data_IF_451564665054
#
_entry.id   IF_451564665054
#
_cell.length_a   1.000
_cell.length_b   1.000
_cell.length_c   1.000
_cell.angle_alpha   90.00
_cell.angle_beta   90.00
_cell.angle_gamma   90.00
#
_symmetry.space_group_name_H-M   'P 1'
#
loop_
_entity.id
_entity.type
_entity.pdbx_description
1 polymer ?
#
# COMPACT_ATOMS: atom_id res chain seq x y z
N UNK A 1 -37.29 37.72 49.85
CA UNK A 1 -37.03 38.73 50.21
C UNK A 1 -36.47 39.52 51.15
N UNK A 2 -34.99 39.90 50.99
CA UNK A 2 -33.76 40.28 51.53
C UNK A 2 -32.55 39.28 52.20
N UNK A 3 -31.60 39.26 51.33
CA UNK A 3 -30.76 40.54 51.36
C UNK A 3 -30.08 40.44 52.88
N UNK A 4 -28.71 39.18 53.09
CA UNK A 4 -27.81 39.81 53.70
C UNK A 4 -26.56 39.23 52.83
N UNK A 5 -25.41 39.74 52.24
CA UNK A 5 -25.03 41.32 53.25
C UNK A 5 -23.54 40.60 54.03
N UNK A 6 -22.25 40.80 53.17
CA UNK A 6 -20.82 41.16 54.19
C UNK A 6 -19.88 40.03 53.75
N UNK A 7 -18.93 40.21 53.23
CA UNK A 7 -17.73 39.96 53.52
C UNK A 7 -16.58 41.39 52.96
N UNK A 8 -15.78 41.89 53.23
CA UNK A 8 -14.72 43.02 53.25
C UNK A 8 -13.79 42.73 54.02
N UNK A 9 -12.42 42.57 53.95
CA UNK A 9 -11.24 42.92 54.24
C UNK A 9 -10.00 41.98 53.24
N UNK A 10 -9.18 42.99 52.51
CA UNK A 10 -8.33 44.16 53.12
C UNK A 10 -6.99 43.14 53.34
N UNK A 11 -6.28 43.14 52.04
CA UNK A 11 -4.86 43.92 51.77
C UNK A 11 -3.90 43.88 51.20
N UNK A 12 -3.47 45.32 50.89
CA UNK A 12 -2.22 45.79 49.97
C UNK A 12 -0.79 45.60 50.69
N UNK A 13 0.19 45.75 49.44
CA UNK A 13 1.19 46.45 49.58
C UNK A 13 2.09 45.91 48.65
N UNK A 14 2.81 46.50 47.63
CA UNK A 14 3.04 48.01 46.96
C UNK A 14 5.02 47.14 47.78
N UNK A 15 6.24 47.28 47.24
CA UNK A 15 6.27 47.96 45.99
C UNK A 15 7.72 47.79 45.66
N UNK A 16 8.50 48.19 44.41
CA UNK A 16 9.39 49.01 44.02
C UNK A 16 10.58 48.40 44.23
N UNK A 17 12.10 48.58 43.77
CA UNK A 17 13.05 49.38 42.88
C UNK A 17 14.02 48.66 42.74
N UNK A 18 14.32 49.25 41.16
CA UNK A 18 15.94 48.95 40.91
C UNK A 18 17.33 48.43 41.01
N UNK A 19 17.94 48.01 40.41
CA UNK A 19 18.89 48.66 39.14
C UNK A 19 19.74 47.57 38.66
N UNK A 20 19.89 47.76 37.26
CA UNK A 20 21.77 47.65 37.03
C UNK A 20 22.78 47.36 38.10
N UNK A 21 23.58 46.32 37.00
CA UNK A 21 24.95 46.37 36.90
C UNK A 21 25.16 44.98 35.56
N UNK A 22 26.17 45.77 34.65
CA UNK A 22 27.23 45.31 33.75
C UNK A 22 28.26 44.58 34.31
N UNK A 23 28.45 43.58 33.28
CA UNK A 23 30.13 43.43 33.29
C UNK A 23 30.03 42.28 32.08
N UNK A 24 31.07 42.25 31.68
CA UNK A 24 31.74 41.77 30.10
C UNK A 24 32.56 40.42 30.87
N UNK A 25 33.05 39.78 29.70
CA UNK A 25 34.27 39.07 29.70
C UNK A 25 34.08 37.45 29.34
N UNK A 26 33.76 36.98 28.42
CA UNK A 26 34.55 35.79 27.73
C UNK A 26 35.18 34.31 28.59
N UNK A 27 34.58 33.37 27.96
CA UNK A 27 35.96 32.85 27.28
C UNK A 27 35.30 31.02 26.95
N UNK A 28 35.53 30.79 26.05
CA UNK A 28 35.68 29.38 25.57
C UNK A 28 34.88 27.96 26.32
N UNK A 29 34.52 26.87 25.39
CA UNK A 29 34.16 25.39 25.86
C UNK A 29 33.66 24.93 24.83
N UNK A 30 33.79 24.07 24.13
CA UNK A 30 34.04 23.29 23.39
C UNK A 30 32.68 22.50 23.47
N UNK A 31 32.60 22.44 21.84
CA UNK A 31 32.00 21.24 21.33
C UNK A 31 30.86 19.80 22.18
N UNK A 32 29.69 19.49 21.32
CA UNK A 32 29.43 18.55 20.62
C UNK A 32 28.19 18.56 20.04
N UNK A 33 28.55 18.06 18.73
CA UNK A 33 28.03 17.76 17.64
C UNK A 33 27.07 16.96 17.45
N UNK A 34 25.29 17.43 17.73
CA UNK A 34 24.54 16.71 17.56
C UNK A 34 23.78 16.40 16.46
N UNK A 35 24.36 15.58 15.51
CA UNK A 35 24.32 14.94 14.16
C UNK A 35 22.69 14.04 14.09
N UNK A 36 21.57 14.19 13.97
CA UNK A 36 20.76 13.66 13.89
C UNK A 36 20.72 13.35 11.91
N UNK A 37 20.64 11.65 12.21
CA UNK A 37 20.42 10.85 11.07
C UNK A 37 19.25 11.05 11.01
N UNK A 38 19.08 11.44 9.86
CA UNK A 38 17.88 11.54 9.27
C UNK A 38 17.80 10.15 8.07
N UNK A 39 17.93 9.10 8.46
CA UNK A 39 18.06 7.64 7.66
C UNK A 39 17.16 7.20 6.89
N UNK A 40 16.11 8.32 6.17
CA UNK A 40 15.08 7.46 5.11
C UNK A 40 16.00 7.86 3.62
N UNK A 41 17.40 7.10 3.22
CA UNK A 41 17.67 7.15 1.77
C UNK A 41 16.96 6.60 1.01
N UNK A 42 15.84 7.19 0.19
CA UNK A 42 15.36 6.53 -0.92
C UNK A 42 16.57 6.30 -2.16
N UNK A 43 15.97 4.65 -2.58
CA UNK A 43 17.04 4.04 -3.01
C UNK A 43 16.62 3.87 -4.57
N UNK A 44 15.98 5.58 -4.51
CA UNK A 44 15.07 5.03 -6.11
C UNK A 44 15.71 5.56 -7.20
N UNK A 45 17.03 6.43 -6.95
CA UNK A 45 18.31 7.00 -8.12
C UNK A 45 19.21 5.75 -8.27
N UNK A 46 19.44 4.61 -8.35
CA UNK A 46 20.59 3.89 -8.61
C UNK A 46 21.07 3.28 -9.47
N UNK A 47 19.16 2.44 -10.16
CA UNK A 47 19.99 1.76 -11.10
C UNK A 47 19.33 1.86 -12.29
N UNK A 48 18.85 2.98 -13.21
CA UNK A 48 18.96 3.07 -14.85
C UNK A 48 20.22 2.83 -15.30
N UNK A 49 20.86 2.22 -14.86
CA UNK A 49 22.59 1.51 -15.66
C UNK A 49 22.46 0.09 -15.97
N UNK A 50 21.87 -1.12 -16.30
CA UNK A 50 21.93 -2.20 -16.73
C UNK A 50 20.41 -2.94 -17.05
N UNK A 51 19.78 -2.58 -18.27
CA UNK A 51 18.41 -3.25 -18.50
C UNK A 51 18.61 -2.98 -19.85
N UNK A 52 19.62 -3.04 -20.73
CA UNK A 52 19.44 -2.91 -22.25
C UNK A 52 19.53 -4.81 -22.58
N UNK A 53 18.44 -6.09 -22.28
CA UNK A 53 18.35 -6.75 -22.87
C UNK A 53 16.94 -7.25 -23.59
N UNK A 54 17.21 -7.05 -24.74
CA UNK A 54 15.70 -7.44 -25.99
C UNK A 54 14.54 -6.88 -25.34
N UNK A 55 13.83 -5.70 -26.31
CA UNK A 55 12.96 -4.89 -26.44
C UNK A 55 12.33 -5.52 -27.67
N UNK A 56 11.53 -6.85 -27.30
CA UNK A 56 10.45 -7.52 -28.77
C UNK A 56 9.33 -6.70 -28.65
N UNK A 57 8.98 -5.52 -28.51
CA UNK A 57 7.89 -4.90 -28.37
C UNK A 57 7.36 -4.88 -29.74
N UNK A 58 7.19 -5.61 -30.33
CA UNK A 58 6.19 -5.37 -31.61
C UNK A 58 5.54 -7.05 -31.70
N UNK A 59 5.90 -7.85 -31.20
CA UNK A 59 5.30 -9.22 -31.10
C UNK A 59 4.05 -9.06 -30.14
N UNK A 60 4.34 -8.35 -29.00
CA UNK A 60 3.26 -8.78 -27.88
C UNK A 60 1.89 -7.79 -28.20
N UNK A 61 2.32 -6.52 -29.07
CA UNK A 61 1.00 -5.74 -29.50
C UNK A 61 -0.15 -6.81 -30.36
N UNK A 62 0.39 -7.69 -31.25
CA UNK A 62 -0.23 -8.41 -32.02
C UNK A 62 -0.81 -9.55 -31.01
N UNK A 63 -0.64 -10.08 -30.25
CA UNK A 63 -1.51 -11.10 -29.70
C UNK A 63 -2.25 -10.19 -28.79
N UNK A 64 -2.30 -8.88 -28.31
CA UNK A 64 -3.29 -8.34 -27.54
C UNK A 64 -4.66 -7.74 -28.58
N UNK A 65 -3.88 -7.18 -29.75
CA UNK A 65 -5.16 -7.54 -31.08
C UNK A 65 -5.85 -8.62 -31.14
N UNK A 66 -5.33 -9.85 -30.93
CA UNK A 66 -5.97 -10.74 -31.30
C UNK A 66 -7.12 -11.18 -30.04
N UNK A 67 -6.54 -11.24 -28.93
CA UNK A 67 -7.03 -11.29 -28.04
C UNK A 67 -8.49 -10.56 -27.41
N UNK A 68 -8.60 -9.49 -27.89
CA UNK A 68 -9.46 -8.56 -27.42
C UNK A 68 -10.04 -8.17 -28.61
N UNK A 69 -9.60 -8.08 -29.75
CA UNK A 69 -10.68 -7.98 -31.29
C UNK A 69 -11.62 -9.35 -31.68
N UNK A 70 -11.15 -10.70 -30.93
CA UNK A 70 -11.52 -11.41 -31.13
C UNK A 70 -11.86 -11.82 -30.23
N UNK A 71 -13.36 -12.15 -29.71
CA UNK A 71 -13.45 -13.46 -28.76
C UNK A 71 -12.85 -14.30 -28.70
N UNK A 72 -11.77 -14.83 -28.65
CA UNK A 72 -10.84 -16.05 -29.01
C UNK A 72 -11.45 -17.08 -27.82
N UNK A 73 -12.90 -17.59 -28.30
CA UNK A 73 -13.10 -18.54 -26.99
C UNK A 73 -11.98 -19.89 -27.22
N UNK A 74 -11.21 -19.74 -26.53
CA UNK A 74 -10.34 -20.59 -26.28
C UNK A 74 -10.98 -21.40 -25.41
N UNK A 75 -11.05 -22.67 -26.34
CA UNK A 75 -11.57 -23.91 -25.67
C UNK A 75 -11.26 -24.11 -23.96
N UNK A 76 -11.59 -24.12 -23.28
CA UNK A 76 -12.19 -25.01 -21.91
C UNK A 76 -10.89 -25.03 -21.15
N UNK A 77 -10.05 -25.82 -21.56
CA UNK A 77 -9.07 -26.72 -21.57
C UNK A 77 -7.79 -26.53 -21.90
N UNK A 78 -7.19 -25.11 -22.86
CA UNK A 78 -5.75 -24.59 -23.17
C UNK A 78 -5.15 -24.15 -22.17
N UNK A 79 -4.17 -24.99 -21.52
CA UNK A 79 -3.10 -24.04 -20.64
C UNK A 79 -1.94 -23.14 -21.24
N UNK A 80 -2.22 -22.16 -21.35
CA UNK A 80 -1.19 -20.70 -21.57
C UNK A 80 -0.19 -21.21 -21.63
N UNK A 81 1.05 -20.70 -22.21
CA UNK A 81 2.32 -20.83 -22.24
C UNK A 81 2.81 -19.53 -21.68
N UNK A 82 4.27 -19.53 -21.38
CA UNK A 82 4.62 -18.16 -19.84
C UNK A 82 4.42 -17.03 -21.05
N UNK A 83 4.51 -16.92 -22.54
CA UNK A 83 4.55 -15.28 -23.24
C UNK A 83 3.45 -15.00 -23.25
N UNK A 84 2.11 -16.32 -23.51
CA UNK A 84 0.60 -15.82 -23.75
C UNK A 84 -0.01 -15.61 -22.05
N UNK A 85 0.37 -16.13 -21.02
CA UNK A 85 0.75 -16.00 -19.48
C UNK A 85 0.74 -14.00 -19.27
N UNK A 86 2.09 -13.52 -19.70
CA UNK A 86 2.54 -12.71 -19.43
C UNK A 86 1.90 -11.33 -20.20
N UNK A 87 1.17 -12.14 -20.82
CA UNK A 87 0.32 -10.94 -22.26
C UNK A 87 -0.87 -10.48 -22.02
N UNK A 88 -1.39 -11.35 -20.95
CA UNK A 88 -2.80 -11.86 -20.48
C UNK A 88 -2.47 -10.82 -19.18
N UNK A 89 -1.76 -11.34 -17.88
CA UNK A 89 -1.42 -10.46 -17.09
C UNK A 89 -0.55 -9.13 -17.66
N UNK A 90 -0.68 -8.52 -18.78
CA UNK A 90 -0.68 -7.17 -19.11
C UNK A 90 -1.86 -6.62 -19.32
N UNK A 91 -2.86 -7.39 -19.80
CA UNK A 91 -4.46 -6.86 -20.28
C UNK A 91 -4.78 -6.82 -18.89
N UNK A 92 -4.55 -7.81 -17.79
CA UNK A 92 -5.22 -7.30 -16.71
C UNK A 92 -4.29 -6.03 -16.05
N UNK A 93 -3.12 -6.19 -15.45
CA UNK A 93 -2.96 -4.66 -15.06
C UNK A 93 -2.14 -3.39 -15.69
N UNK A 94 -3.18 -3.46 -16.76
CA UNK A 94 -2.43 -2.32 -17.89
C UNK A 94 -1.38 -1.78 -17.81
N UNK A 95 -0.32 -2.51 -17.76
CA UNK A 95 1.01 -1.71 -17.73
C UNK A 95 0.87 -0.14 -18.81
N UNK A 96 0.80 0.68 -18.77
CA UNK A 96 1.19 1.53 -19.91
C UNK A 96 2.86 1.52 -19.75
N UNK A 97 4.22 1.55 -18.72
CA UNK A 97 5.11 1.65 -19.17
C UNK A 97 5.68 0.90 -18.11
N UNK A 98 5.15 -0.38 -17.60
CA UNK A 98 5.72 -0.79 -16.37
C UNK A 98 5.29 -2.81 -16.73
N UNK A 99 5.68 -3.20 -18.55
CA UNK A 99 5.17 -4.48 -18.55
C UNK A 99 5.53 -5.36 -17.41
N UNK A 100 4.73 -6.84 -17.48
CA UNK A 100 5.18 -7.58 -16.97
C UNK A 100 6.56 -8.35 -17.63
N UNK A 101 7.24 -8.78 -16.79
CA UNK A 101 8.74 -9.04 -17.10
C UNK A 101 8.38 -11.08 -17.08
N UNK A 102 9.28 -11.24 -18.04
CA UNK A 102 9.90 -12.51 -18.03
C UNK A 102 10.95 -12.90 -17.71
N UNK A 103 10.62 -13.05 -16.84
CA UNK A 103 12.45 -13.49 -16.04
C UNK A 103 13.23 -14.99 -16.41
N UNK A 104 12.21 -16.05 -16.24
CA UNK A 104 12.89 -17.43 -16.61
C UNK A 104 11.23 -17.76 -17.20
N UNK A 105 12.39 -17.86 -18.79
CA UNK A 105 11.15 -18.98 -19.52
C UNK A 105 10.88 -20.61 -19.21
N UNK A 106 10.30 -20.85 -20.16
CA UNK A 106 10.26 -21.85 -20.03
C UNK A 106 9.11 -22.49 -21.57
N UNK A 107 9.19 -23.64 -21.79
CA UNK A 107 8.56 -23.94 -22.92
C UNK A 107 7.09 -24.69 -22.84
N UNK A 108 7.10 -25.47 -21.59
CA UNK A 108 5.83 -26.24 -21.50
C UNK A 108 5.18 -25.17 -21.18
N UNK A 109 3.72 -25.34 -21.26
CA UNK A 109 2.59 -24.76 -20.75
C UNK A 109 2.13 -24.88 -19.13
N UNK A 110 1.40 -23.59 -19.13
CA UNK A 110 1.24 -23.15 -17.30
C UNK A 110 -0.23 -23.91 -16.91
N UNK A 111 0.30 -25.06 -16.15
CA UNK A 111 -1.21 -25.11 -15.57
C UNK A 111 -1.02 -24.87 -13.81
N UNK A 112 -0.22 -24.01 -13.27
CA UNK A 112 -0.01 -24.17 -12.27
C UNK A 112 0.41 -22.87 -11.61
N UNK A 113 0.42 -21.99 -11.57
CA UNK A 113 0.53 -20.47 -11.48
C UNK A 113 1.28 -19.98 -9.40
N UNK A 114 1.44 -20.01 -9.09
CA UNK A 114 2.30 -19.19 -8.00
C UNK A 114 2.39 -17.52 -7.86
N UNK A 115 2.15 -17.50 -6.75
CA UNK A 115 1.66 -15.81 -6.73
C UNK A 115 2.28 -15.34 -5.36
N UNK A 116 3.64 -14.87 -4.97
CA UNK A 116 4.14 -14.09 -4.14
C UNK A 116 4.49 -12.68 -3.84
N UNK A 117 4.64 -12.54 -2.94
CA UNK A 117 4.88 -10.65 -2.87
C UNK A 117 6.61 -10.64 -3.16
N UNK A 118 7.41 -11.51 -2.67
CA UNK A 118 8.56 -11.63 -3.12
C UNK A 118 9.62 -13.00 -2.57
N UNK A 119 10.49 -13.19 -2.79
CA UNK A 119 11.66 -14.15 -2.71
C UNK A 119 11.48 -14.40 -1.24
N UNK A 120 11.07 -15.34 -0.51
CA UNK A 120 11.83 -15.76 0.72
C UNK A 120 12.47 -16.98 0.72
N UNK A 121 13.39 -17.53 1.92
CA UNK A 121 14.07 -18.79 2.04
C UNK A 121 13.55 -20.03 1.55
N UNK A 122 12.06 -20.06 2.02
CA UNK A 122 11.11 -20.94 1.43
C UNK A 122 10.11 -21.30 -0.09
N UNK A 123 11.21 -20.19 -0.40
CA UNK A 123 10.07 -20.17 -1.99
C UNK A 123 10.46 -21.33 -2.64
N UNK A 124 11.80 -21.75 -2.57
CA UNK A 124 11.77 -22.64 -3.49
C UNK A 124 11.29 -24.22 -2.73
N UNK A 125 11.10 -24.46 -1.73
CA UNK A 125 9.94 -25.78 -1.21
C UNK A 125 8.84 -25.27 -1.20
N UNK A 126 8.36 -24.23 -1.23
CA UNK A 126 6.82 -23.85 -1.98
C UNK A 126 6.47 -24.61 -3.34
N UNK A 127 7.23 -23.90 -4.04
CA UNK A 127 7.55 -24.10 -5.55
C UNK A 127 7.43 -25.76 -5.78
N UNK A 128 7.84 -26.62 -5.27
CA UNK A 128 8.38 -28.40 -5.89
C UNK A 128 6.83 -28.61 -4.67
N UNK A 129 6.72 -28.21 -3.89
CA UNK A 129 5.97 -29.03 -2.48
C UNK A 129 4.61 -28.61 -3.14
N UNK A 130 4.28 -27.22 -3.72
CA UNK A 130 2.94 -27.04 -4.49
C UNK A 130 3.02 -27.34 -6.38
N UNK A 131 4.28 -27.86 -6.70
CA UNK A 131 4.81 -28.82 -7.95
C UNK A 131 4.12 -27.28 -8.81
N UNK A 132 4.65 -26.12 -8.53
CA UNK A 132 4.12 -24.72 -9.68
C UNK A 132 4.99 -25.17 -11.11
N UNK A 133 4.45 -24.17 -11.93
CA UNK A 133 4.80 -24.18 -13.12
C UNK A 133 5.30 -22.92 -13.65
N UNK A 134 4.82 -21.99 -13.09
CA UNK A 134 5.47 -20.72 -12.88
C UNK A 134 5.37 -20.28 -11.69
N UNK A 135 5.87 -18.98 -11.19
CA UNK A 135 5.87 -18.06 -10.19
C UNK A 135 5.77 -16.41 -11.01
N UNK A 136 4.53 -15.59 -9.97
CA UNK A 136 5.00 -14.29 -10.43
C UNK A 136 5.06 -13.91 -9.05
N UNK A 137 6.40 -12.91 -9.17
CA UNK A 137 6.81 -12.13 -7.99
C UNK A 137 6.31 -10.52 -8.26
N UNK A 138 5.70 -10.14 -7.36
CA UNK A 138 6.07 -8.40 -7.01
C UNK A 138 7.22 -7.70 -6.88
N UNK A 139 7.87 -8.22 -6.04
CA UNK A 139 9.30 -7.56 -5.96
C UNK A 139 10.21 -8.51 -6.29
N UNK A 140 10.47 -8.81 -7.16
CA UNK A 140 11.88 -9.88 -8.17
C UNK A 140 13.32 -9.59 -7.74
N UNK A 141 13.44 -8.41 -6.92
CA UNK A 141 15.29 -8.27 -6.86
C UNK A 141 16.14 -9.18 -5.91
N UNK A 142 15.00 -9.67 -5.09
CA UNK A 142 16.03 -10.70 -3.86
C UNK A 142 16.04 -11.98 -4.63
N UNK A 143 16.07 -12.49 -6.52
CA UNK A 143 15.88 -13.83 -6.62
C UNK A 143 16.76 -14.56 -7.44
N UNK A 144 17.58 -15.34 -6.62
CA UNK A 144 18.59 -15.81 -7.72
C UNK A 144 18.88 -16.46 -8.63
N UNK A 145 18.06 -16.06 -9.66
CA UNK A 145 17.75 -17.29 -10.82
C UNK A 145 19.00 -18.57 -11.26
N UNK A 146 20.04 -18.71 -10.68
CA UNK A 146 21.50 -19.20 -11.09
C UNK A 146 21.06 -20.69 -10.32
N UNK A 147 19.75 -20.13 -9.31
CA UNK A 147 19.77 -21.67 -7.97
C UNK A 147 17.87 -21.94 -8.27
N UNK A 148 17.80 -21.69 -9.56
CA UNK A 148 15.83 -21.34 -9.82
C UNK A 148 16.01 -22.60 -10.67
N UNK A 149 14.08 -24.12 -9.99
CA UNK A 149 14.31 -24.76 -11.21
C UNK A 149 14.56 -23.89 -12.33
N UNK A 150 14.91 -25.49 -13.22
CA UNK A 150 15.05 -24.52 -15.16
C UNK A 150 13.52 -25.22 -15.76
N UNK A 151 13.14 -26.24 -14.91
CA UNK A 151 11.36 -26.04 -15.48
C UNK A 151 10.31 -25.10 -14.93
N UNK A 152 10.62 -24.00 -14.10
CA UNK A 152 9.70 -23.41 -13.58
C UNK A 152 10.03 -22.06 -13.69
N UNK A 153 9.09 -21.28 -14.65
CA UNK A 153 8.94 -19.98 -15.25
C UNK A 153 8.98 -18.70 -14.20
N UNK A 154 9.43 -17.68 -14.33
CA UNK A 154 9.48 -16.60 -13.03
C UNK A 154 8.98 -15.42 -14.72
N UNK A 155 7.81 -15.12 -13.67
CA UNK A 155 7.13 -13.90 -14.40
C UNK A 155 7.35 -12.26 -12.95
N UNK A 156 7.38 -11.42 -13.30
CA UNK A 156 7.42 -10.20 -12.35
C UNK A 156 6.65 -9.04 -13.32
N UNK A 157 6.14 -8.46 -11.99
CA UNK A 157 5.56 -6.54 -12.01
C UNK A 157 5.46 -6.68 -10.56
N UNK A 158 5.75 -4.96 -10.53
CA UNK A 158 6.12 -4.31 -9.93
C UNK A 158 4.69 -3.11 -10.03
N UNK A 159 5.11 -2.36 -10.71
CA UNK A 159 4.61 -0.68 -10.40
C UNK A 159 2.95 -0.87 -11.32
N UNK A 160 3.20 -1.63 -11.88
CA UNK A 160 1.64 -2.27 -12.71
C UNK A 160 0.59 -2.90 -11.74
N UNK A 161 1.57 -3.88 -10.70
CA UNK A 161 0.52 -4.63 -10.29
C UNK A 161 0.41 -3.85 -8.69
N UNK A 162 1.04 -2.28 -8.66
CA UNK A 162 0.61 -1.59 -7.72
C UNK A 162 -0.21 -0.75 -7.76
N UNK A 163 -0.24 0.15 -8.92
CA UNK A 163 -0.76 0.97 -10.02
C UNK A 163 -2.43 0.15 -9.96
N UNK A 164 -2.56 -0.82 -10.45
CA UNK A 164 -3.87 -1.87 -10.65
C UNK A 164 -4.39 -2.36 -9.32
N UNK A 165 -4.02 -2.56 -8.57
CA UNK A 165 -4.34 -3.39 -6.85
C UNK A 165 -3.94 -2.74 -5.79
N UNK A 166 -2.80 -1.91 -6.02
CA UNK A 166 -1.83 -1.69 -4.79
C UNK A 166 -3.65 -0.44 -4.25
N UNK A 167 -2.99 -0.62 -2.41
CA UNK A 167 -3.92 0.05 -1.80
C UNK A 167 -4.16 2.08 -2.49
N UNK A 168 -5.68 2.39 -2.78
CA UNK A 168 -5.63 3.77 -3.69
C UNK A 168 -6.90 3.51 -4.00
N UNK A 169 -6.68 4.22 -5.06
CA UNK A 169 -8.28 4.06 -6.07
C UNK A 169 -8.24 3.16 -6.95
N UNK A 170 -8.53 2.14 -6.25
CA UNK A 170 -8.91 0.84 -7.15
C UNK A 170 -10.46 0.61 -6.84
N UNK A 171 -10.97 0.39 -7.89
CA UNK A 171 -12.66 -0.42 -8.16
C UNK A 171 -12.74 -1.54 -7.13
N UNK A 172 -12.02 -2.09 -6.88
CA UNK A 172 -11.89 -3.27 -6.37
C UNK A 172 -11.95 -3.55 -4.79
N UNK A 173 -11.46 -2.35 -4.31
CA UNK A 173 -11.38 -1.65 -3.02
C UNK A 173 -12.86 -0.80 -2.66
N UNK A 174 -12.71 0.07 -3.42
CA UNK A 174 -14.18 0.90 -3.25
C UNK A 174 -15.32 -0.26 -3.10
N UNK A 175 -15.68 -1.29 -3.96
CA UNK A 175 -16.58 -2.45 -4.29
C UNK A 175 -16.57 -3.00 -2.81
N UNK A 176 -15.13 -3.53 -1.87
CA UNK A 176 -15.10 -4.05 -1.02
C UNK A 176 -15.20 -3.23 0.36
N UNK A 177 -15.29 -2.06 -0.10
CA UNK A 177 -15.94 -1.01 1.05
C UNK A 177 -16.98 -0.30 1.56
N UNK A 178 -18.00 -1.25 0.09
CA UNK A 178 -19.02 -0.25 -0.12
C UNK A 178 -19.22 1.06 -1.21
N UNK A 179 -18.02 1.80 -0.84
CA UNK A 179 -17.80 3.13 -1.83
C UNK A 179 -17.88 3.36 -3.09
N UNK A 180 -18.78 4.17 -3.91
CA UNK A 180 -18.59 4.90 -5.17
C UNK A 180 -17.45 5.79 -5.20
N UNK A 181 -16.06 5.31 -5.83
CA UNK A 181 -15.08 6.66 -5.77
C UNK A 181 -15.74 7.72 -7.19
N UNK A 182 -15.73 8.41 -6.96
CA UNK A 182 -15.99 9.87 -7.94
C UNK A 182 -14.82 9.87 -9.11
N UNK A 183 -14.66 11.04 -9.64
CA UNK A 183 -14.53 11.31 -10.72
C UNK A 183 -12.76 12.24 -9.96
N UNK A 184 -11.82 12.69 -11.33
CA UNK A 184 -10.97 13.13 -11.16
C UNK A 184 -10.35 14.23 -9.79
N UNK A 185 -11.94 15.08 -9.58
CA UNK A 185 -11.85 15.89 -8.58
C UNK A 185 -11.24 15.19 -7.04
N UNK A 186 -11.80 13.67 -6.90
CA UNK A 186 -11.78 13.68 -5.62
C UNK A 186 -10.43 12.81 -5.79
N UNK A 187 -9.71 13.20 -6.32
CA UNK A 187 -8.60 12.28 -6.30
C UNK A 187 -7.75 13.09 -5.10
N UNK A 188 -6.65 12.75 -4.81
CA UNK A 188 -5.70 12.88 -3.51
C UNK A 188 -4.37 14.02 -4.01
N UNK A 189 -4.43 13.19 -4.99
CA UNK A 189 -3.49 13.92 -5.69
C UNK A 189 -3.04 12.78 -6.59
N UNK A 190 -1.64 13.03 -7.59
CA UNK A 190 -1.18 12.83 -8.93
C UNK A 190 0.43 12.34 -9.06
N UNK A 191 0.92 11.19 -9.29
CA UNK A 191 2.45 11.21 -9.14
C UNK A 191 2.51 10.14 -11.01
N UNK A 192 2.87 11.04 -11.99
CA UNK A 192 3.03 10.79 -13.30
C UNK A 192 1.70 10.28 -14.08
N UNK A 193 0.85 10.73 -13.52
CA UNK A 193 -0.49 10.51 -14.28
C UNK A 193 -1.00 9.19 -13.44
N UNK A 194 -0.70 8.73 -12.42
CA UNK A 194 -1.28 7.98 -11.63
C UNK A 194 -1.78 8.43 -9.86
N UNK A 195 -3.30 8.69 -9.43
CA UNK A 195 -3.71 9.12 -8.71
C UNK A 195 -3.01 8.38 -7.38
N UNK A 196 -2.69 9.13 -6.42
CA UNK A 196 -1.98 8.88 -5.13
C UNK A 196 -3.56 8.19 -4.08
N UNK A 197 -4.46 8.38 -4.18
CA UNK A 197 -5.42 7.62 -3.46
C UNK A 197 -6.51 8.71 -4.29
N UNK A 198 -7.58 8.03 -3.47
CA UNK A 198 -9.08 9.19 -3.56
C UNK A 198 -9.71 8.74 -2.52
N UNK A 199 -10.55 9.64 -2.87
CA UNK A 199 -12.00 9.83 -1.65
C UNK A 199 -12.97 8.86 -2.51
N UNK A 200 -13.60 8.41 -1.65
CA UNK A 200 -15.13 7.04 -2.19
C UNK A 200 -16.58 7.81 -1.22
N UNK A 201 -17.40 7.94 -2.18
CA UNK A 201 -18.77 8.12 -1.26
C UNK A 201 -19.42 6.56 -0.79
N UNK A 202 -19.85 6.70 0.37
CA UNK A 202 -20.81 5.25 0.95
C UNK A 202 -22.01 5.15 -0.10
N UNK A 203 -22.07 3.90 -0.56
CA UNK A 203 -23.16 3.65 -1.52
C UNK A 203 -24.57 3.50 -0.99
N UNK A 204 -24.97 3.55 0.34
CA UNK A 204 -26.06 3.55 0.96
C UNK A 204 -26.84 4.79 1.27
N UNK A 205 -26.12 5.61 0.97
CA UNK A 205 -26.94 7.08 0.42
C UNK A 205 -26.67 8.02 1.76
N UNK A 206 -25.90 7.32 2.86
CA UNK A 206 -25.57 7.95 4.59
C UNK A 206 -24.87 7.56 4.36
N UNK A 207 -24.07 8.08 6.34
CA UNK A 207 -23.17 8.16 6.30
C UNK A 207 -22.45 6.55 6.57
N UNK A 208 -21.23 5.97 7.34
CA UNK A 208 -20.52 4.72 7.52
C UNK A 208 -20.25 5.41 8.80
N UNK A 209 -20.58 4.93 10.18
CA UNK A 209 -20.05 4.57 11.53
C UNK A 209 -18.47 4.15 11.41
N UNK A 210 -18.00 4.37 12.12
CA UNK A 210 -16.32 3.73 12.34
C UNK A 210 -16.01 2.30 12.62
N UNK A 211 -17.07 2.01 13.54
CA UNK A 211 -17.40 0.51 13.85
C UNK A 211 -17.66 -0.37 12.50
N UNK A 212 -18.99 -0.31 12.12
CA UNK A 212 -19.03 -0.60 10.51
C UNK A 212 -17.89 -0.29 9.44
N UNK A 213 -17.23 0.76 9.27
CA UNK A 213 -15.61 0.60 8.53
C UNK A 213 -14.88 -0.27 8.70
N UNK A 214 -14.47 -0.21 10.46
CA UNK A 214 -13.92 -1.36 10.75
C UNK A 214 -13.82 -2.62 10.43
N UNK A 215 -15.31 -2.72 10.82
CA UNK A 215 -15.76 -4.33 10.34
C UNK A 215 -15.89 -4.64 8.78
N UNK A 216 -16.13 -4.08 8.29
CA UNK A 216 -15.43 -3.35 6.37
C UNK A 216 -13.87 -4.08 6.38
N UNK A 217 -12.96 -3.53 6.64
CA UNK A 217 -11.69 -3.62 7.08
C UNK A 217 -11.54 -4.45 7.35
N UNK A 218 -12.06 -5.63 8.35
CA UNK A 218 -11.43 -6.71 9.39
C UNK A 218 -11.69 -7.55 7.85
N UNK A 219 -12.99 -7.93 7.34
CA UNK A 219 -13.75 -8.62 6.46
C UNK A 219 -12.69 -8.35 5.03
N UNK A 220 -12.38 -7.58 5.16
CA UNK A 220 -11.87 -7.27 3.94
C UNK A 220 -9.94 -7.82 3.90
N UNK A 221 -9.22 -7.38 4.76
CA UNK A 221 -8.08 -7.75 5.15
C UNK A 221 -7.47 -8.57 6.21
N UNK A 222 -8.52 -8.99 6.80
CA UNK A 222 -8.09 -9.86 7.87
C UNK A 222 -7.66 -9.06 9.02
N UNK A 223 -7.79 -7.70 8.67
CA UNK A 223 -7.63 -6.81 10.58
C UNK A 223 -7.37 -5.18 10.00
N UNK A 224 -7.17 -4.99 11.10
CA UNK A 224 -6.54 -3.21 11.43
C UNK A 224 -5.35 -3.46 11.94
N UNK A 225 -3.93 -2.94 11.57
CA UNK A 225 -2.83 -3.01 12.56
C UNK A 225 -2.60 -1.83 13.46
N UNK A 226 -3.51 -0.38 13.17
CA UNK A 226 -3.36 0.50 13.85
C UNK A 226 -4.18 1.25 13.49
N UNK A 227 -4.70 1.93 14.63
CA UNK A 227 -5.91 3.09 14.34
C UNK A 227 -5.44 4.97 15.59
N UNK A 228 -6.05 5.79 14.67
CA UNK A 228 -5.91 6.89 15.04
C UNK A 228 -7.21 7.61 15.19
N UNK A 229 -7.70 7.53 15.84
CA UNK A 229 -8.92 8.26 16.17
C UNK A 229 -8.90 9.55 16.75
N UNK A 230 -9.62 10.28 16.27
CA UNK A 230 -9.62 12.16 16.72
C UNK A 230 -9.93 12.04 17.96
N UNK A 231 -9.75 13.46 18.22
CA UNK A 231 -10.68 13.43 20.10
C UNK A 231 -11.81 13.71 20.53
N UNK A 232 -12.45 14.05 18.96
CA UNK A 232 -13.86 13.95 19.28
C UNK A 232 -14.74 12.94 19.03
N UNK A 233 -15.77 12.68 19.04
CA UNK A 233 -16.95 11.91 18.58
C UNK A 233 -16.81 12.32 17.36
N UNK A 234 -16.65 11.28 16.08
CA UNK A 234 -17.40 11.82 14.63
C UNK A 234 -18.25 10.94 14.47
N UNK A 235 -19.08 12.26 14.05
CA UNK A 235 -20.48 11.33 13.37
C UNK A 235 -20.46 10.42 12.12
N UNK A 236 -21.39 9.77 11.89
CA UNK A 236 -21.09 8.87 10.71
C UNK A 236 -20.71 9.69 9.28
N UNK A 237 -19.54 9.25 8.87
CA UNK A 237 -19.37 9.62 7.62
C UNK A 237 -19.49 9.08 6.09
N UNK A 238 -20.19 10.36 5.35
CA UNK A 238 -20.64 10.06 3.99
C UNK A 238 -19.52 9.55 3.11
N UNK A 239 -18.26 9.60 3.25
CA UNK A 239 -16.73 9.97 2.50
C UNK A 239 -15.68 9.51 3.35
N UNK A 240 -15.17 8.61 2.54
CA UNK A 240 -13.65 7.47 3.10
C UNK A 240 -12.64 8.07 2.58
N UNK A 241 -11.47 8.48 2.64
CA UNK A 241 -10.81 8.55 1.90
C UNK A 241 -9.58 7.03 1.96
N UNK A 242 -8.93 6.53 0.60
CA UNK A 242 -8.06 5.67 0.71
C UNK A 242 -6.48 5.70 -0.19
N UNK A 243 -6.00 5.96 0.37
CA UNK A 243 -4.46 5.72 0.00
C UNK A 243 -3.41 5.17 0.49
N UNK A 244 -2.07 4.81 -0.64
CA UNK A 244 -0.93 3.74 -0.42
C UNK A 244 -0.48 4.56 0.49
N UNK A 245 0.26 5.95 0.86
CA UNK A 245 1.43 6.81 1.27
C UNK A 245 0.08 7.27 2.09
N UNK A 246 0.40 7.90 3.49
CA UNK A 246 -0.05 8.92 4.36
C UNK A 246 0.84 9.50 4.57
N UNK A 247 0.87 10.90 4.15
CA UNK A 247 1.74 12.29 4.37
C UNK A 247 0.70 13.60 4.57
N UNK A 248 1.29 14.81 5.35
CA UNK A 248 0.62 15.77 5.75
C UNK A 248 -0.70 15.88 4.76
N UNK A 249 -0.09 16.26 3.30
CA UNK A 249 -0.80 16.95 2.36
C UNK A 249 -1.86 15.89 2.09
N UNK A 250 -1.30 14.98 1.61
CA UNK A 250 -2.55 13.93 1.73
C UNK A 250 -3.79 14.12 2.54
N UNK A 251 -2.98 13.98 3.61
CA UNK A 251 -4.38 13.95 4.73
C UNK A 251 -5.11 15.29 5.11
N UNK A 252 -4.72 16.25 4.36
CA UNK A 252 -4.91 17.42 4.76
C UNK A 252 -6.44 17.73 2.94
N UNK A 253 -5.94 16.92 2.39
CA UNK A 253 -6.50 16.94 0.59
C UNK A 253 -7.35 16.22 0.87
N UNK A 254 -7.47 15.05 1.73
CA UNK A 254 -8.68 14.19 2.09
C UNK A 254 -9.78 14.91 3.18
N UNK A 255 -9.29 16.17 4.20
CA UNK A 255 -10.25 16.54 4.72
C UNK A 255 -11.02 17.84 4.30
N UNK A 256 -10.23 18.37 3.17
CA UNK A 256 -10.47 19.12 2.15
C UNK A 256 -11.74 18.73 1.44
N UNK A 257 -11.66 17.44 0.84
CA UNK A 257 -12.64 16.80 0.11
C UNK A 257 -13.94 15.96 0.97
N UNK A 258 -13.85 16.36 2.06
CA UNK A 258 -14.76 16.07 3.34
C UNK A 258 -14.65 14.75 3.37
N UNK A 259 -14.10 13.85 3.54
CA UNK A 259 -13.27 12.32 4.04
C UNK A 259 -13.83 12.79 5.84
N UNK A 260 -13.67 11.92 6.29
CA UNK A 260 -14.29 11.61 7.27
C UNK A 260 -13.26 10.99 8.07
N UNK A 261 -12.82 10.14 7.32
CA UNK A 261 -12.13 8.89 7.69
C UNK A 261 -11.14 8.43 6.47
N UNK A 262 -9.45 7.66 6.94
CA UNK A 262 -8.67 7.59 5.95
C UNK A 262 -8.08 6.27 6.33
N UNK A 263 -8.25 5.33 5.35
CA UNK A 263 -7.51 4.26 5.18
C UNK A 263 -6.12 4.04 4.26
N UNK A 264 -5.59 3.45 5.14
CA UNK A 264 -4.07 3.52 4.18
C UNK A 264 -3.53 1.77 4.34
N UNK A 265 -2.03 1.95 3.93
CA UNK A 265 -1.36 0.14 4.28
C UNK A 265 -0.62 0.55 5.56
N UNK A 266 -0.12 1.43 6.04
CA UNK A 266 1.05 2.24 7.41
C UNK A 266 0.38 3.86 7.84
N UNK A 267 0.16 3.85 9.31
CA UNK A 267 0.35 5.02 9.53
C UNK A 267 1.69 5.54 9.72
N UNK A 268 1.78 6.56 9.26
CA UNK A 268 3.12 7.70 9.21
C UNK A 268 3.19 8.83 10.43
N UNK A 269 4.37 8.60 11.60
CA UNK A 269 4.37 9.67 12.07
C UNK A 269 4.20 10.96 11.77
N UNK A 270 4.72 11.72 10.74
CA UNK A 270 5.02 12.82 10.22
C UNK A 270 3.15 13.14 10.00
N UNK A 271 2.09 12.16 9.14
CA UNK A 271 0.83 12.83 8.98
C UNK A 271 -0.16 12.59 9.75
N UNK A 272 0.74 12.20 11.62
CA UNK A 272 -0.44 11.59 12.85
C UNK A 272 -1.06 12.97 13.17
N UNK A 273 -0.34 14.10 13.00
CA UNK A 273 -0.85 15.15 13.98
C UNK A 273 -1.70 15.88 12.43
N UNK A 274 -1.30 15.78 11.40
CA UNK A 274 -1.92 16.33 10.49
C UNK A 274 -3.42 15.44 10.20
N UNK A 275 -3.64 14.65 11.02
CA UNK A 275 -5.19 13.60 10.85
C UNK A 275 -5.60 14.08 11.74
N UNK A 276 -5.67 14.58 13.13
CA UNK A 276 -5.87 14.65 14.48
C UNK A 276 -6.36 15.98 14.33
N UNK A 277 -5.58 17.30 13.63
CA UNK A 277 -5.94 18.15 13.45
C UNK A 277 -6.90 18.17 12.36
N UNK A 278 -7.31 17.43 11.45
CA UNK A 278 -8.25 17.41 10.62
C UNK A 278 -9.41 17.02 10.84
N UNK A 279 -9.44 16.09 12.06
CA UNK A 279 -10.54 15.17 12.76
C UNK A 279 -10.60 14.07 11.85
N UNK A 280 -9.85 13.62 11.36
CA UNK A 280 -9.47 12.31 10.56
C UNK A 280 -10.07 11.04 11.24
N UNK A 281 -11.01 10.34 11.30
CA UNK A 281 -10.32 8.86 11.71
C UNK A 281 -9.20 7.61 10.63
N UNK A 282 -8.22 7.34 11.09
CA UNK A 282 -7.31 6.73 10.70
C UNK A 282 -7.22 5.05 10.84
N UNK A 283 -7.37 4.55 9.91
CA UNK A 283 -6.94 3.25 10.02
C UNK A 283 -6.20 2.73 9.06
N UNK A 284 -4.86 2.43 9.37
CA UNK A 284 -4.29 1.55 8.81
C UNK A 284 -4.07 -0.15 8.68
N UNK A 285 -4.25 -0.68 7.52
CA UNK A 285 -4.62 -2.04 7.69
C UNK A 285 -3.25 -2.71 7.83
N UNK A 286 -2.15 -2.37 7.29
CA UNK A 286 -1.05 -3.18 6.90
C UNK A 286 -0.41 -2.96 5.85
N UNK A 287 0.98 -2.79 5.75
CA UNK A 287 1.36 -2.62 3.83
C UNK A 287 1.07 -4.22 3.37
N UNK A 288 1.51 -4.99 4.39
CA UNK A 288 1.71 -6.33 3.25
C UNK A 288 0.13 -6.99 3.15
N UNK A 289 -0.58 -6.73 4.33
CA UNK A 289 -2.03 -7.47 3.80
C UNK A 289 -2.90 -6.96 2.94
N UNK A 290 -2.70 -5.82 3.01
CA UNK A 290 -3.01 -5.19 1.39
C UNK A 290 -2.41 -5.38 0.50
N UNK A 291 -1.17 -6.15 0.32
CA UNK A 291 -0.29 -6.38 -0.76
C UNK A 291 -1.12 -7.80 -0.92
N UNK A 292 -1.42 -8.65 0.21
CA UNK A 292 -1.45 -10.06 -0.02
C UNK A 292 -2.87 -10.03 -0.20
N UNK A 293 -3.87 -9.15 -0.23
CA UNK A 293 -5.18 -8.88 -0.68
C UNK A 293 -5.26 -8.59 -2.38
N UNK A 294 -4.46 -7.48 -2.76
CA UNK A 294 -4.12 -7.49 -4.69
C UNK A 294 -3.66 -8.61 -5.14
N UNK A 295 -2.90 -9.28 -4.13
CA UNK A 295 -2.70 -10.75 -5.05
C UNK A 295 -3.55 -11.80 -5.38
N UNK A 296 -4.65 -11.52 -4.32
CA UNK A 296 -5.99 -12.56 -4.41
C UNK A 296 -6.46 -12.30 -5.16
N UNK A 297 -6.87 -11.01 -5.46
CA UNK A 297 -7.91 -9.90 -6.41
C UNK A 297 -6.97 -10.53 -8.13
N UNK A 298 -5.71 -10.30 -7.89
CA UNK A 298 -5.13 -10.47 -9.17
C UNK A 298 -5.62 -12.25 -9.55
N UNK A 299 -5.39 -12.95 -8.36
CA UNK A 299 -5.31 -14.27 -8.95
C UNK A 299 -6.92 -15.17 -9.42
N UNK A 300 -7.85 -13.52 -8.57
CA UNK A 300 -9.03 -14.04 -9.26
C UNK A 300 -9.21 -13.16 -10.64
N UNK A 301 -8.47 -12.52 -10.99
CA UNK A 301 -8.91 -12.03 -12.36
C UNK A 301 -8.26 -12.72 -13.60
N UNK A 302 -7.39 -12.99 -13.18
CA UNK A 302 -6.27 -14.51 -14.10
C UNK A 302 -7.14 -15.88 -14.08
N UNK A 303 -7.89 -16.24 -13.08
CA UNK A 303 -8.77 -17.44 -13.37
C UNK A 303 -9.70 -17.27 -14.03
N UNK A 304 -10.53 -15.70 -13.94
CA UNK A 304 -11.45 -15.15 -15.24
C UNK A 304 -10.85 -15.21 -16.27
N UNK A 305 -9.78 -14.76 -16.63
CA UNK A 305 -9.18 -15.37 -17.93
C UNK A 305 -9.02 -16.58 -18.39
N UNK A 306 -8.45 -17.49 -17.44
CA UNK A 306 -8.16 -18.92 -17.86
C UNK A 306 -8.32 -19.46 -16.70
N UNK A 307 -9.81 -19.95 -16.64
CA UNK A 307 -10.19 -20.61 -15.50
C UNK A 307 -9.61 -22.25 -15.67
N UNK A 308 -9.05 -22.96 -16.29
CA UNK A 308 -8.10 -24.04 -16.16
C UNK A 308 -6.86 -24.16 -15.24
N UNK A 309 -6.76 -22.39 -15.04
CA UNK A 309 -4.88 -22.53 -14.90
C UNK A 309 -5.09 -22.38 -12.54
N UNK A 310 -4.84 -23.21 -12.37
CA UNK A 310 -4.53 -23.38 -10.91
C UNK A 310 -3.95 -22.14 -10.51
N UNK A 311 -4.25 -21.50 -9.62
CA UNK A 311 -3.54 -20.27 -8.54
C UNK A 311 -3.53 -20.59 -7.27
N UNK A 312 -2.56 -20.30 -6.93
CA UNK A 312 -1.54 -20.11 -5.57
C UNK A 312 -1.04 -19.39 -4.87
N UNK A 313 -1.57 -18.76 -3.78
CA UNK A 313 -0.57 -17.81 -3.42
C UNK A 313 -0.04 -18.08 -2.14
N UNK A 314 1.49 -17.41 -1.95
CA UNK A 314 1.94 -17.90 -1.05
C UNK A 314 1.98 -17.17 0.40
N UNK A 315 1.27 -17.79 1.35
CA UNK A 315 0.90 -17.27 2.66
C UNK A 315 1.73 -16.77 3.41
N UNK A 316 3.57 -17.34 3.68
CA UNK A 316 4.39 -17.32 4.14
C UNK A 316 5.37 -16.86 3.21
N UNK A 317 5.59 -15.50 3.24
CA UNK A 317 6.69 -14.53 3.28
C UNK A 317 7.48 -13.84 4.71
N UNK A 318 6.87 -14.48 5.45
CA UNK A 318 6.25 -13.66 7.21
C UNK A 318 6.54 -15.02 8.17
N UNK A 319 7.26 -16.04 7.44
CA UNK A 319 8.18 -17.18 8.60
C UNK A 319 9.23 -15.85 9.54
N UNK A 320 8.97 -15.04 10.28
CA UNK A 320 9.38 -14.94 11.79
C UNK A 320 11.12 -15.05 11.78
N UNK A 321 11.53 -14.19 11.45
CA UNK A 321 13.11 -13.88 12.05
C UNK A 321 11.99 -13.82 14.06
N UNK A 322 12.08 -14.97 14.20
CA UNK A 322 12.29 -15.47 15.96
C UNK A 322 13.43 -15.28 16.04
N UNK A 323 13.91 -14.29 16.57
CA UNK A 323 15.11 -14.33 17.33
C UNK A 323 14.63 -15.33 18.15
N UNK A 324 15.63 -16.01 18.67
CA UNK A 324 14.97 -17.05 19.55
C UNK A 324 16.18 -16.55 20.68
N UNK A 325 15.42 -15.96 21.44
CA UNK A 325 16.20 -15.26 22.91
C UNK A 325 16.86 -16.73 23.61
N UNK A 326 17.94 -16.83 22.97
CA UNK A 326 18.78 -17.67 24.03
C UNK A 326 18.68 -17.12 25.45
N UNK A 327 17.51 -17.45 26.05
CA UNK A 327 17.48 -17.56 27.64
C UNK A 327 18.52 -18.34 28.10
N UNK A 328 20.06 -18.06 27.96
CA UNK A 328 20.63 -18.67 29.14
C UNK A 328 21.77 -17.47 29.86
N UNK A 329 21.11 -17.24 30.94
CA UNK A 329 22.06 -16.89 32.24
C UNK A 329 21.29 -16.75 33.54
#
# INVERSE_FOLDING_TARGET
MGERGGRERQQEREGQSSEEAEHDETDNGTEEDGTAEDGTASNDTAWNGKAEQVRSTVTRRSVLRRIVSRRIVLGPFVHPDLTTLAASLDAILAPADDPVLVLRERAAPVARLGLALEPWPGLRAWVDAAALDAVLLHRHWALSLDRWPAAVGVLASHDAFDRRYGFGRTPELADALSLTLGDARDSLGDRDGHPLGSVGTVRAGGGVDVDTLRAALVRTFGGVEAELAPSRAIAPTARVAMARAMTPALVERAAALGAGAYVTGQLRAPAREAALRAELHVFAVGHRRAEEWALARLAEAVRGVWPALRTMIAENGGAENGTTEDGTA
#
